data_IF_452509239263
#
_entry.id   IF_452509239263
#
_cell.length_a   1.000
_cell.length_b   1.000
_cell.length_c   1.000
_cell.angle_alpha   90.00
_cell.angle_beta   90.00
_cell.angle_gamma   90.00
#
_symmetry.space_group_name_H-M   'P 1'
#
loop_
_entity.id
_entity.type
_entity.pdbx_description
1 polymer ?
#
# COMPACT_ATOMS: atom_id res chain seq x y z
N UNK A 1 23.75 10.48 -0.36
CA UNK A 1 22.88 11.24 -1.49
C UNK A 1 21.32 10.61 -1.12
N UNK A 2 20.93 9.62 -0.81
CA UNK A 2 19.64 9.21 -0.38
C UNK A 2 19.42 10.17 0.44
N UNK A 3 20.17 10.02 2.22
CA UNK A 3 19.60 10.80 3.63
C UNK A 3 19.61 12.35 3.20
N UNK A 4 20.06 13.25 1.91
CA UNK A 4 19.86 14.35 1.79
C UNK A 4 18.67 14.46 0.69
N UNK A 5 18.65 13.89 -0.05
CA UNK A 5 17.36 13.75 -0.64
C UNK A 5 15.96 13.47 0.14
N UNK A 6 15.79 12.36 1.17
CA UNK A 6 14.59 12.34 1.93
C UNK A 6 14.34 13.07 2.82
N UNK A 7 15.69 14.06 3.22
CA UNK A 7 14.99 15.49 4.16
C UNK A 7 15.05 17.21 3.10
N UNK A 8 15.42 17.08 2.23
CA UNK A 8 15.01 18.04 0.79
C UNK A 8 13.69 17.22 0.51
N UNK A 9 13.04 16.83 0.79
CA UNK A 9 12.02 16.26 0.23
C UNK A 9 10.58 16.74 1.33
N UNK A 10 10.82 16.00 2.25
CA UNK A 10 10.46 16.54 4.02
C UNK A 10 10.20 18.13 4.20
N UNK A 11 11.29 18.50 4.00
CA UNK A 11 11.25 20.37 4.25
C UNK A 11 10.07 21.05 2.87
N UNK A 12 10.40 20.41 1.75
CA UNK A 12 10.01 20.61 0.44
C UNK A 12 8.28 20.16 0.54
N UNK A 13 7.94 19.42 0.76
CA UNK A 13 6.30 19.04 1.28
C UNK A 13 5.69 19.80 2.68
N UNK A 14 6.08 20.55 3.74
CA UNK A 14 6.09 21.47 4.42
C UNK A 14 5.68 22.88 4.17
N UNK A 15 6.42 22.91 3.07
CA UNK A 15 6.82 24.06 2.46
C UNK A 15 5.54 24.37 1.77
N UNK A 16 5.05 23.24 0.64
CA UNK A 16 3.90 22.81 0.04
C UNK A 16 2.73 23.00 0.58
N UNK A 17 2.26 22.54 1.66
CA UNK A 17 1.31 22.69 2.41
C UNK A 17 0.75 23.87 2.89
N UNK A 18 2.09 24.96 3.33
CA UNK A 18 2.00 26.43 3.24
C UNK A 18 1.33 26.77 2.03
N UNK A 19 1.28 26.47 0.98
CA UNK A 19 1.19 26.99 -0.29
C UNK A 19 -1.02 26.74 -0.35
N UNK A 20 -1.47 26.12 0.35
CA UNK A 20 -2.85 25.12 0.05
C UNK A 20 -3.51 25.66 1.19
N UNK A 21 -4.36 26.88 1.26
CA UNK A 21 -5.33 26.95 1.99
C UNK A 21 -6.82 26.22 2.38
N UNK A 22 -7.67 26.19 3.21
CA UNK A 22 -8.65 26.21 3.61
C UNK A 22 -9.47 25.64 2.57
N UNK A 23 -9.50 26.34 1.10
CA UNK A 23 -10.36 26.11 0.02
C UNK A 23 -9.52 25.22 -1.18
N UNK A 24 -8.65 25.44 -1.31
CA UNK A 24 -8.00 24.02 -1.81
C UNK A 24 -8.52 22.71 -1.19
N UNK A 25 -9.51 22.12 -0.09
CA UNK A 25 -10.05 21.04 0.16
C UNK A 25 -11.34 20.97 0.74
N UNK A 26 -12.07 22.09 0.23
CA UNK A 26 -13.45 22.35 0.51
C UNK A 26 -14.21 21.77 -0.57
N UNK A 27 -15.47 21.00 -0.44
CA UNK A 27 -15.98 20.49 -1.85
C UNK A 27 -17.19 20.48 -1.16
N UNK A 28 -18.70 20.74 -2.19
CA UNK A 28 -19.75 20.61 -2.08
C UNK A 28 -20.09 19.59 -1.17
N UNK A 29 -20.22 18.36 -1.06
CA UNK A 29 -20.48 17.24 -0.31
C UNK A 29 -20.34 17.54 0.93
N UNK A 30 -18.95 18.59 1.29
CA UNK A 30 -18.80 18.48 3.12
C UNK A 30 -20.28 19.67 3.29
N UNK A 31 -20.28 20.76 2.32
CA UNK A 31 -21.32 21.53 2.72
C UNK A 31 -22.67 20.54 3.16
N UNK A 32 -23.26 19.97 1.82
CA UNK A 32 -24.20 19.03 2.20
C UNK A 32 -24.30 18.35 3.15
N UNK A 33 -23.33 17.46 3.63
CA UNK A 33 -23.24 16.45 4.67
C UNK A 33 -22.90 17.00 5.94
N UNK A 34 -22.59 17.96 6.10
CA UNK A 34 -22.14 18.53 7.63
C UNK A 34 -20.68 18.62 7.85
N UNK A 35 -19.86 18.21 6.80
CA UNK A 35 -18.60 17.83 7.50
C UNK A 35 -18.00 19.55 8.14
N UNK A 36 -17.58 19.67 9.09
CA UNK A 36 -16.62 20.76 9.67
C UNK A 36 -14.88 19.93 9.58
N UNK A 37 -14.05 21.40 9.42
CA UNK A 37 -12.73 21.45 9.49
C UNK A 37 -12.57 21.37 10.73
N UNK A 38 -11.60 20.75 11.39
CA UNK A 38 -11.35 20.58 12.33
C UNK A 38 -9.35 20.20 12.81
N UNK A 39 -8.93 20.70 13.58
CA UNK A 39 -7.29 20.30 14.06
C UNK A 39 -7.37 19.27 14.94
N UNK A 40 -6.77 18.12 14.38
CA UNK A 40 -6.13 17.20 15.49
C UNK A 40 -5.46 17.25 16.72
N UNK A 41 -5.90 16.78 17.27
CA UNK A 41 -4.96 16.78 19.01
C UNK A 41 -3.75 16.21 19.02
N UNK A 42 -3.59 15.29 18.40
CA UNK A 42 -2.55 14.43 18.25
C UNK A 42 -1.57 14.60 17.32
N UNK A 43 -2.14 15.11 16.12
CA UNK A 43 -0.64 15.47 14.93
C UNK A 43 -0.61 16.52 14.53
N UNK A 44 -1.96 17.93 14.89
CA UNK A 44 -2.04 18.63 14.37
C UNK A 44 -2.30 19.16 13.24
N UNK A 45 -2.99 18.71 11.66
CA UNK A 45 -2.98 18.19 10.83
C UNK A 45 -4.41 18.59 10.80
N UNK A 46 -4.97 19.22 9.42
CA UNK A 46 -6.58 19.58 9.51
C UNK A 46 -7.09 18.26 8.72
N UNK A 47 -8.11 18.28 9.26
CA UNK A 47 -9.55 17.08 8.97
C UNK A 47 -10.71 17.86 8.84
N UNK A 48 -11.19 16.74 7.90
CA UNK A 48 -13.10 17.09 7.80
C UNK A 48 -13.61 16.24 8.46
N UNK A 49 -14.89 16.24 9.11
CA UNK A 49 -15.64 15.44 9.90
C UNK A 49 -17.27 15.63 10.29
N UNK A 50 -17.96 14.93 10.16
CA UNK A 50 -18.89 15.26 11.05
C UNK A 50 -19.41 14.55 12.30
N UNK A 51 -18.43 14.24 12.91
CA UNK A 51 -18.38 13.90 14.37
C UNK A 51 -18.05 15.08 14.96
N UNK A 52 -18.02 14.59 16.45
CA UNK A 52 -17.67 15.51 17.33
C UNK A 52 -16.17 14.98 17.95
N UNK A 53 -15.44 13.90 17.04
CA UNK A 53 -13.97 13.37 17.18
C UNK A 53 -12.97 14.60 17.32
N UNK A 54 -12.08 14.47 18.35
CA UNK A 54 -10.94 15.33 18.29
C UNK A 54 -10.00 14.95 17.16
N UNK A 55 -10.13 13.63 17.09
CA UNK A 55 -9.17 13.07 16.38
C UNK A 55 -9.17 12.68 14.45
N UNK A 56 -8.20 13.19 13.66
CA UNK A 56 -8.30 12.77 12.30
C UNK A 56 -8.21 11.57 11.79
N UNK A 57 -8.26 10.61 12.44
CA UNK A 57 -8.99 9.16 12.44
C UNK A 57 -7.76 7.89 11.89
N UNK A 58 -6.86 8.48 11.40
CA UNK A 58 -5.50 8.06 11.39
C UNK A 58 -4.98 7.13 12.91
N UNK A 59 -4.53 5.96 12.33
CA UNK A 59 -4.45 4.92 13.32
C UNK A 59 -4.15 5.48 14.50
N UNK A 60 -2.64 6.38 14.27
CA UNK A 60 -1.62 6.87 15.59
C UNK A 60 -2.19 7.58 16.58
N UNK A 61 -3.39 8.06 15.73
CA UNK A 61 -4.17 9.48 16.52
C UNK A 61 -5.63 9.02 17.16
N UNK A 62 -6.12 7.56 16.68
CA UNK A 62 -6.91 7.13 17.31
C UNK A 62 -6.43 6.01 18.05
N UNK A 63 -5.37 5.14 18.47
CA UNK A 63 -5.13 4.85 19.13
C UNK A 63 -5.47 3.41 18.96
N UNK A 64 -5.08 3.18 17.37
CA UNK A 64 -5.32 1.62 16.82
C UNK A 64 -6.29 1.46 15.34
N UNK A 65 -6.37 0.33 15.06
CA UNK A 65 -7.69 -0.30 14.60
C UNK A 65 -9.00 -0.68 15.07
N UNK A 66 -9.74 0.44 15.11
CA UNK A 66 -11.13 0.22 15.13
C UNK A 66 -12.44 -1.04 14.59
N UNK A 67 -11.65 -1.53 13.41
CA UNK A 67 -12.83 -2.28 12.09
C UNK A 67 -11.78 -3.56 12.64
N UNK A 68 -10.82 -4.33 13.31
CA UNK A 68 -10.52 -5.88 13.43
C UNK A 68 -11.79 -6.30 14.16
N UNK A 69 -12.00 -7.84 13.94
CA UNK A 69 -12.69 -8.20 14.34
C UNK A 69 -14.24 -7.80 14.24
N UNK A 70 -14.98 -7.21 12.78
CA UNK A 70 -16.03 -6.51 12.77
C UNK A 70 -16.06 -6.58 11.54
N UNK A 71 -16.55 -7.74 10.83
CA UNK A 71 -17.46 -8.45 9.35
C UNK A 71 -18.25 -7.77 8.92
N UNK A 72 -18.54 -6.85 7.52
CA UNK A 72 -18.93 -6.24 6.59
C UNK A 72 -19.70 -7.03 5.46
N UNK A 73 -20.87 -7.33 5.57
CA UNK A 73 -21.33 -8.34 4.53
C UNK A 73 -20.80 -9.84 4.87
N UNK A 74 -20.63 -10.47 3.29
CA UNK A 74 -20.15 -11.60 3.48
C UNK A 74 -18.31 -11.27 3.83
N UNK A 75 -17.81 -10.22 4.04
CA UNK A 75 -15.86 -9.84 3.66
C UNK A 75 -15.82 -10.32 2.30
N UNK A 76 -14.68 -9.67 1.60
CA UNK A 76 -14.87 -9.62 0.45
C UNK A 76 -12.75 -10.02 0.84
N UNK A 77 -13.04 -11.34 -0.23
CA UNK A 77 -11.47 -11.80 -0.67
C UNK A 77 -10.80 -10.61 -1.61
N UNK A 78 -9.41 -10.91 -2.18
CA UNK A 78 -8.76 -10.11 -2.77
C UNK A 78 -9.16 -10.44 -3.99
N UNK A 79 -9.95 -11.15 -4.46
CA UNK A 79 -10.43 -10.74 -6.15
C UNK A 79 -11.84 -10.37 -6.01
N UNK A 80 -13.01 -10.48 -4.87
CA UNK A 80 -13.68 -9.81 -4.78
C UNK A 80 -13.64 -8.03 -4.27
N UNK A 81 -12.99 -8.03 -3.99
CA UNK A 81 -12.27 -6.63 -3.53
C UNK A 81 -11.60 -6.03 -4.86
N UNK A 82 -10.81 -6.65 -5.75
CA UNK A 82 -10.42 -5.84 -7.03
C UNK A 82 -12.17 -5.48 -7.98
N UNK A 83 -12.80 -6.69 -8.42
CA UNK A 83 -14.04 -6.96 -8.79
C UNK A 83 -14.95 -5.71 -8.56
N UNK A 84 -15.50 -6.09 -6.71
CA UNK A 84 -16.41 -5.14 -6.52
C UNK A 84 -16.20 -3.54 -6.66
N UNK A 85 -14.72 -3.33 -5.87
CA UNK A 85 -14.39 -1.80 -6.75
C UNK A 85 -14.50 -1.43 -8.10
N UNK A 86 -13.99 -2.30 -9.09
CA UNK A 86 -13.88 -2.18 -10.53
C UNK A 86 -15.35 -1.76 -10.97
N UNK A 87 -16.06 -3.01 -10.27
CA UNK A 87 -17.45 -3.06 -11.14
C UNK A 87 -18.34 -2.02 -10.54
N UNK A 88 -18.00 -1.01 -9.28
CA UNK A 88 -18.44 0.28 -8.49
C UNK A 88 -18.77 1.52 -9.60
N UNK A 89 -17.37 1.94 -10.22
CA UNK A 89 -16.98 2.92 -10.99
C UNK A 89 -17.24 2.80 -12.34
N UNK A 90 -17.34 1.26 -13.00
CA UNK A 90 -17.94 1.35 -14.08
C UNK A 90 -19.22 0.85 -14.21
N UNK A 91 -19.79 1.14 -13.43
CA UNK A 91 -21.57 1.59 -13.06
C UNK A 91 -21.35 2.98 -13.00
N UNK A 92 -20.54 3.66 -12.88
CA UNK A 92 -20.59 5.37 -12.35
C UNK A 92 -19.82 5.90 -13.66
N UNK A 93 -19.89 5.38 -15.16
CA UNK A 93 -19.22 5.93 -16.03
C UNK A 93 -17.75 5.73 -16.53
N UNK A 94 -17.11 5.38 -15.15
CA UNK A 94 -15.51 5.00 -15.53
C UNK A 94 -15.17 4.00 -16.58
N UNK A 95 -14.55 3.96 -17.24
CA UNK A 95 -14.01 3.12 -18.19
C UNK A 95 -12.78 2.09 -17.25
N UNK A 96 -12.95 0.62 -17.46
CA UNK A 96 -11.75 0.05 -16.50
C UNK A 96 -11.58 -0.29 -17.88
N UNK A 97 -9.22 -0.30 -17.04
CA UNK A 97 -8.28 -1.02 -18.14
C UNK A 97 -7.54 -1.98 -17.59
N UNK A 98 -6.69 -2.50 -18.47
CA UNK A 98 -5.95 -3.44 -18.16
C UNK A 98 -4.76 -3.16 -17.51
N UNK A 99 -4.13 -3.70 -16.24
CA UNK A 99 -2.85 -2.64 -15.19
C UNK A 99 -1.59 -2.63 -16.38
N UNK A 100 -0.78 -1.89 -16.20
CA UNK A 100 0.55 -1.80 -16.47
C UNK A 100 1.62 -3.09 -15.95
N UNK A 101 2.56 -3.41 -16.40
CA UNK A 101 3.53 -4.31 -15.78
C UNK A 101 4.45 -3.09 -14.72
N UNK A 102 4.42 -4.01 -13.71
CA UNK A 102 4.97 -3.53 -12.49
C UNK A 102 6.70 -3.06 -12.85
N UNK A 103 7.46 -3.55 -13.49
CA UNK A 103 8.59 -3.14 -14.03
C UNK A 103 8.23 -2.04 -14.91
N UNK A 104 8.33 -0.94 -14.60
CA UNK A 104 8.39 0.68 -15.65
C UNK A 104 9.25 0.91 -16.37
N UNK A 105 9.41 0.17 -17.70
CA UNK A 105 10.43 0.28 -18.44
C UNK A 105 10.12 1.38 -19.32
N UNK A 106 9.30 1.97 -19.29
CA UNK A 106 8.86 3.53 -19.63
C UNK A 106 9.24 4.64 -19.34
N UNK A 107 9.94 4.19 -17.98
CA UNK A 107 10.08 5.57 -17.36
C UNK A 107 12.01 5.14 -17.09
N UNK A 108 12.62 6.00 -17.05
CA UNK A 108 14.64 6.17 -16.72
C UNK A 108 14.81 6.27 -15.08
N UNK A 109 13.70 6.87 -14.97
CA UNK A 109 13.80 6.85 -13.21
C UNK A 109 13.76 6.44 -12.17
N UNK A 110 12.52 5.30 -12.30
CA UNK A 110 11.91 4.76 -11.24
C UNK A 110 12.04 2.86 -11.96
N UNK A 111 12.80 1.94 -11.03
CA UNK A 111 12.29 0.60 -11.57
C UNK A 111 11.22 -0.05 -11.82
N UNK A 112 10.46 0.20 -10.60
CA UNK A 112 9.07 -0.57 -10.67
C UNK A 112 7.70 0.79 -10.92
N UNK A 113 6.63 0.12 -11.02
CA UNK A 113 5.61 0.96 -11.07
C UNK A 113 5.19 1.09 -9.98
N UNK A 114 5.19 2.46 -8.74
CA UNK A 114 4.82 2.96 -7.75
C UNK A 114 3.88 3.23 -6.96
N UNK A 115 3.13 3.56 -8.41
CA UNK A 115 1.80 4.96 -8.05
C UNK A 115 1.07 4.05 -9.68
N UNK A 116 -0.38 4.28 -9.45
CA UNK A 116 -1.38 3.86 -10.70
C UNK A 116 -1.04 4.89 -11.60
N UNK A 117 -0.74 6.29 -11.23
CA UNK A 117 -0.26 7.61 -12.05
C UNK A 117 0.82 7.58 -12.51
N UNK A 118 1.63 6.54 -12.04
CA UNK A 118 2.98 5.99 -12.78
C UNK A 118 3.05 5.70 -14.56
N UNK A 119 1.50 5.40 -14.87
CA UNK A 119 0.72 4.40 -16.04
C UNK A 119 0.82 5.65 -16.50
N UNK A 120 0.46 6.99 -16.69
CA UNK A 120 0.76 7.98 -17.03
C UNK A 120 1.59 8.83 -16.92
N UNK A 121 2.27 9.07 -16.25
CA UNK A 121 3.51 10.06 -16.33
C UNK A 121 5.08 9.64 -16.97
N UNK A 122 5.17 10.55 -17.83
CA UNK A 122 4.96 12.18 -17.94
C UNK A 122 3.47 12.02 -19.30
N UNK A 123 3.90 11.55 -20.17
CA UNK A 123 3.41 11.85 -21.37
C UNK A 123 1.74 11.99 -20.93
N UNK A 124 0.85 11.39 -20.49
CA UNK A 124 -0.40 11.89 -20.13
C UNK A 124 -0.84 13.08 -19.73
N UNK A 125 -0.19 12.93 -18.80
CA UNK A 125 0.10 14.29 -17.62
C UNK A 125 0.23 15.30 -18.65
N UNK A 126 1.13 15.15 -19.02
CA UNK A 126 1.73 16.30 -20.13
C UNK A 126 1.20 17.06 -21.38
N UNK A 127 -0.04 15.94 -21.88
CA UNK A 127 -0.70 16.29 -22.84
C UNK A 127 0.11 16.00 -24.17
N UNK A 128 1.06 14.64 -24.06
CA UNK A 128 1.75 14.45 -25.04
C UNK A 128 0.95 13.05 -25.86
N UNK A 129 0.30 12.40 -24.92
CA UNK A 129 -0.54 11.24 -25.43
C UNK A 129 -1.70 11.51 -24.82
N UNK A 130 -3.08 10.53 -25.58
CA UNK A 130 -4.33 10.86 -25.32
C UNK A 130 -4.46 9.82 -24.02
N UNK A 131 -4.92 9.93 -22.91
CA UNK A 131 -5.20 9.02 -21.72
C UNK A 131 -6.24 7.79 -22.70
N UNK A 132 -5.61 6.26 -22.38
CA UNK A 132 -6.71 5.49 -22.95
C UNK A 132 -8.58 4.56 -22.76
N UNK A 133 -8.32 6.38 -21.97
CA UNK A 133 -9.93 6.16 -21.37
C UNK A 133 -10.30 7.54 -20.45
N UNK A 134 -11.19 8.48 -20.20
CA UNK A 134 -11.20 9.27 -19.45
C UNK A 134 -12.72 9.69 -19.04
N UNK A 135 -13.02 9.48 -18.22
CA UNK A 135 -12.38 8.67 -16.94
C UNK A 135 -12.66 7.22 -16.88
N UNK A 136 -11.19 6.89 -16.23
CA UNK A 136 -10.81 5.38 -16.01
C UNK A 136 -10.49 4.93 -14.35
N UNK A 137 -10.60 4.00 -14.90
CA UNK A 137 -10.38 3.26 -13.53
C UNK A 137 -9.14 1.85 -13.82
N UNK A 138 -8.07 1.54 -12.88
CA UNK A 138 -7.23 0.44 -13.24
C UNK A 138 -6.72 -0.18 -11.73
N UNK A 139 -6.85 -1.35 -11.60
CA UNK A 139 -6.33 -2.22 -10.64
C UNK A 139 -4.89 -2.57 -10.74
N UNK A 140 -4.18 -1.37 -10.38
CA UNK A 140 -2.64 -1.68 -10.82
C UNK A 140 -2.04 -1.85 -9.57
N UNK A 141 -1.37 -3.22 -9.68
CA UNK A 141 -0.61 -3.95 -9.42
C UNK A 141 1.11 -2.76 -9.01
N UNK A 142 1.54 -2.16 -7.72
CA UNK A 142 2.10 -1.15 -7.32
C UNK A 142 3.39 -2.29 -6.66
N UNK A 143 4.99 -2.01 -6.59
CA UNK A 143 6.13 -2.12 -5.79
C UNK A 143 6.78 -1.14 -5.37
N UNK A 144 6.77 -0.84 -3.87
CA UNK A 144 7.14 -0.35 -3.35
C UNK A 144 8.59 -0.56 -2.34
N UNK A 145 9.65 -0.29 -1.92
CA UNK A 145 10.14 -0.70 -1.23
C UNK A 145 10.70 0.44 0.01
N UNK A 146 10.16 1.30 -0.25
CA UNK A 146 10.33 2.31 0.96
C UNK A 146 10.73 4.20 1.25
N UNK A 147 10.05 4.51 2.02
CA UNK A 147 10.20 5.54 2.45
C UNK A 147 11.27 6.26 2.92
N UNK A 148 12.03 6.56 4.15
CA UNK A 148 13.51 7.20 4.12
C UNK A 148 14.92 6.03 4.27
N UNK A 149 14.64 5.10 2.98
CA UNK A 149 15.53 3.95 2.88
C UNK A 149 14.43 2.62 2.51
N UNK A 150 14.84 1.67 2.78
CA UNK A 150 14.46 0.14 2.45
C UNK A 150 13.39 0.31 3.87
N UNK A 151 12.85 0.97 4.55
CA UNK A 151 11.93 0.95 6.28
C UNK A 151 10.75 0.40 5.47
N UNK A 152 10.37 0.40 4.23
CA UNK A 152 8.52 -0.39 4.29
C UNK A 152 8.85 -2.04 4.38
N UNK A 153 10.07 -2.47 4.25
CA UNK A 153 10.48 -3.74 4.07
C UNK A 153 10.72 -4.19 5.33
N UNK A 154 10.78 -3.52 6.42
CA UNK A 154 10.97 -3.96 7.97
C UNK A 154 9.35 -3.56 8.52
N UNK A 155 8.89 -3.14 8.10
CA UNK A 155 7.51 -2.83 8.47
C UNK A 155 6.21 -4.27 8.10
N UNK A 156 7.06 -4.65 6.85
CA UNK A 156 5.85 -6.18 6.12
C UNK A 156 6.22 -6.92 7.51
N UNK A 157 4.69 -7.59 7.67
CA UNK A 157 4.78 -8.77 8.81
C UNK A 157 4.41 -8.14 10.00
N UNK A 158 4.86 -6.95 10.26
CA UNK A 158 4.26 -6.23 11.57
C UNK A 158 4.03 -5.37 11.78
N UNK A 159 3.10 -4.53 10.55
CA UNK A 159 2.09 -3.64 11.30
C UNK A 159 0.98 -3.80 10.78
N UNK A 160 0.92 -4.92 10.48
CA UNK A 160 -0.39 -5.58 10.16
C UNK A 160 -1.24 -5.07 8.40
N UNK A 161 -0.45 -3.92 7.78
CA UNK A 161 -0.71 -3.04 6.63
C UNK A 161 0.10 -2.99 5.67
N UNK A 162 1.45 -3.36 5.60
CA UNK A 162 2.06 -2.63 4.52
C UNK A 162 2.86 -3.99 3.72
N UNK A 163 2.76 -3.93 2.38
CA UNK A 163 2.70 -4.71 1.39
C UNK A 163 4.18 -4.46 0.82
N UNK A 164 4.86 -4.91 -0.02
CA UNK A 164 6.03 -4.70 -0.82
C UNK A 164 5.61 -4.91 -1.96
N UNK A 165 4.47 -5.47 -2.44
CA UNK A 165 3.54 -5.54 -3.42
C UNK A 165 1.93 -5.14 -3.09
N UNK A 166 1.27 -4.35 -3.49
CA UNK A 166 -0.19 -3.74 -3.34
C UNK A 166 -0.71 -3.26 -4.50
N UNK A 167 -1.93 -3.80 -4.71
CA UNK A 167 -2.68 -3.42 -5.91
C UNK A 167 -3.03 -2.14 -5.07
N UNK A 168 -2.97 -0.80 -5.96
CA UNK A 168 -3.34 0.36 -6.24
C UNK A 168 -4.29 0.31 -7.32
N UNK A 169 -6.04 0.87 -6.79
CA UNK A 169 -7.12 0.96 -7.25
C UNK A 169 -7.01 2.42 -7.74
N UNK A 170 -6.38 2.48 -8.77
CA UNK A 170 -6.19 3.24 -9.82
C UNK A 170 -7.71 4.57 -10.05
N UNK A 171 -8.24 5.99 -9.89
CA UNK A 171 -9.57 6.38 -10.50
C UNK A 171 -8.73 7.38 -10.58
N UNK A 172 -9.29 7.81 -11.77
CA UNK A 172 -7.95 8.88 -12.88
C UNK A 172 -9.34 9.45 -13.84
N UNK A 173 -9.07 11.10 -13.63
CA UNK A 173 -9.79 11.63 -14.76
C UNK A 173 -8.70 12.84 -14.84
N UNK A 174 -8.78 12.66 -16.15
CA UNK A 174 -7.87 13.91 -16.67
C UNK A 174 -8.70 15.43 -17.41
N UNK A 175 -8.27 16.42 -16.99
CA UNK A 175 -9.45 17.56 -17.15
C UNK A 175 -8.88 18.42 -17.97
N UNK A 176 -9.51 18.59 -19.51
CA UNK A 176 -8.96 19.01 -20.56
C UNK A 176 -10.05 18.54 -21.63
N UNK A 177 -10.60 20.00 -22.33
CA UNK A 177 -11.71 20.28 -23.19
C UNK A 177 -13.28 19.55 -23.29
N UNK A 178 -13.32 20.43 -21.49
CA UNK A 178 -14.72 19.48 -20.91
C UNK A 178 -14.65 18.26 -20.86
N UNK A 179 -13.78 17.27 -20.75
CA UNK A 179 -13.63 16.04 -20.27
C UNK A 179 -13.03 15.73 -19.00
N UNK A 180 -14.01 14.66 -18.44
CA UNK A 180 -13.41 14.15 -17.04
C UNK A 180 -14.21 15.12 -16.08
N UNK A 181 -13.90 14.88 -14.76
CA UNK A 181 -14.54 15.51 -13.78
C UNK A 181 -13.27 15.66 -12.80
N UNK A 182 -13.98 17.17 -11.50
CA UNK A 182 -12.85 17.58 -10.60
C UNK A 182 -13.05 16.85 -9.00
N UNK A 183 -12.98 17.61 -7.95
CA UNK A 183 -12.94 17.25 -6.36
C UNK A 183 -14.26 16.91 -5.85
N UNK A 184 -15.10 17.93 -6.28
CA UNK A 184 -16.90 17.50 -5.72
C UNK A 184 -17.25 16.21 -6.76
N UNK A 185 -17.55 16.34 -7.76
CA UNK A 185 -17.66 14.48 -7.97
C UNK A 185 -16.53 13.53 -7.67
N UNK A 186 -15.42 13.67 -7.28
CA UNK A 186 -14.33 12.41 -7.03
C UNK A 186 -14.70 12.41 -5.69
N UNK A 187 -14.89 13.35 -4.64
CA UNK A 187 -15.42 12.58 -3.28
C UNK A 187 -16.73 12.69 -3.21
N UNK A 188 -17.49 12.98 -4.04
CA UNK A 188 -18.84 12.04 -3.82
C UNK A 188 -19.21 10.45 -4.30
N UNK A 189 -18.23 10.09 -5.27
CA UNK A 189 -18.24 9.22 -5.78
C UNK A 189 -17.40 8.09 -4.27
N UNK A 190 -16.10 8.74 -3.79
CA UNK A 190 -15.42 8.11 -2.65
C UNK A 190 -16.35 8.02 -1.86
N UNK A 191 -16.78 9.11 -1.40
CA UNK A 191 -18.04 8.81 0.00
C UNK A 191 -18.94 7.73 -0.28
N UNK A 192 -19.73 7.87 -1.14
CA UNK A 192 -20.47 7.30 -1.84
C UNK A 192 -19.77 5.52 -1.79
N UNK A 193 -18.95 5.03 -2.40
CA UNK A 193 -18.14 3.68 -1.84
C UNK A 193 -17.83 3.47 -0.13
N UNK A 194 -17.73 4.34 0.21
CA UNK A 194 -17.26 4.21 1.72
C UNK A 194 -18.47 4.26 2.58
N UNK A 195 -19.19 4.78 2.38
CA UNK A 195 -20.96 4.80 2.81
C UNK A 195 -21.70 3.89 2.53
N UNK A 196 -21.76 3.13 0.79
CA UNK A 196 -22.49 2.36 0.56
C UNK A 196 -21.90 0.89 0.18
N UNK A 197 -20.83 1.08 0.27
CA UNK A 197 -20.27 -0.26 -0.17
C UNK A 197 -19.42 -1.00 1.05
N UNK A 198 -18.91 -0.01 1.83
CA UNK A 198 -18.04 -0.51 3.06
C UNK A 198 -18.87 -0.55 4.18
N UNK A 199 -19.98 0.36 4.33
CA UNK A 199 -21.19 0.22 5.41
C UNK A 199 -20.22 1.50 6.61
N UNK A 200 -19.93 2.11 6.28
CA UNK A 200 -19.51 3.01 6.91
C UNK A 200 -20.61 4.08 7.22
N UNK A 201 -20.92 4.66 8.87
CA UNK A 201 -21.86 5.51 8.96
C UNK A 201 -20.50 7.08 8.37
N UNK A 202 -22.17 8.26 8.12
CA UNK A 202 -20.94 9.53 7.94
C UNK A 202 -19.81 9.62 8.85
N UNK A 203 -20.50 10.03 10.09
CA UNK A 203 -19.77 9.89 11.19
C UNK A 203 -18.03 9.36 11.58
N UNK A 204 -18.34 8.23 10.82
CA UNK A 204 -17.15 7.16 10.78
C UNK A 204 -15.96 7.76 9.84
N UNK A 205 -16.50 8.60 8.70
CA UNK A 205 -15.64 8.95 7.69
C UNK A 205 -14.90 10.29 8.09
N UNK A 206 -13.82 10.44 7.87
CA UNK A 206 -13.05 11.58 7.97
C UNK A 206 -11.96 12.17 6.82
N UNK A 207 -11.54 13.06 6.65
CA UNK A 207 -10.67 13.27 5.31
C UNK A 207 -9.71 14.16 5.71
N UNK A 208 -8.51 13.83 5.98
CA UNK A 208 -7.06 14.39 6.46
C UNK A 208 -6.75 14.86 5.37
N UNK A 209 -6.05 16.38 5.53
CA UNK A 209 -5.81 17.65 4.39
C UNK A 209 -3.93 16.99 4.49
N UNK A 210 -3.79 17.20 3.25
CA UNK A 210 -2.24 16.77 3.10
C UNK A 210 -1.88 17.41 1.79
N UNK A 211 -0.84 17.32 1.47
CA UNK A 211 0.12 17.45 -0.14
C UNK A 211 0.63 16.07 -0.79
N UNK A 212 -0.07 15.87 -1.94
CA UNK A 212 1.40 14.50 -2.27
C UNK A 212 2.03 15.41 -3.37
N UNK A 213 3.27 15.05 -3.43
CA UNK A 213 3.90 15.10 -4.35
C UNK A 213 4.69 14.02 -5.29
N UNK A 214 5.42 13.51 -6.70
CA UNK A 214 5.68 12.31 -6.92
C UNK A 214 5.66 12.54 -8.79
N UNK A 215 6.58 11.97 -9.20
CA UNK A 215 7.30 11.70 -10.64
C UNK A 215 7.51 13.29 -11.30
N UNK A 216 7.52 14.25 -10.65
CA UNK A 216 7.47 15.50 -11.06
C UNK A 216 6.59 16.76 -10.54
N UNK A 217 5.13 16.27 -10.69
CA UNK A 217 3.97 16.70 -10.21
C UNK A 217 3.84 16.48 -8.95
N UNK A 218 2.87 17.73 -8.05
CA UNK A 218 1.73 18.08 -7.24
C UNK A 218 0.76 18.44 -6.85
N UNK A 219 -0.12 18.40 -5.32
CA UNK A 219 -1.70 18.89 -5.47
C UNK A 219 -1.87 18.65 -4.00
N UNK A 220 -2.88 19.21 -3.87
CA UNK A 220 -3.31 18.94 -2.96
C UNK A 220 -3.81 17.72 -2.64
N UNK A 221 -4.23 16.87 -1.27
CA UNK A 221 -4.61 15.82 -1.43
C UNK A 221 -6.03 15.59 0.15
N UNK A 222 -6.44 14.67 -0.48
CA UNK A 222 -7.25 14.12 0.78
C UNK A 222 -7.29 12.83 0.85
N UNK A 223 -6.90 12.38 2.44
CA UNK A 223 -6.74 11.35 2.73
C UNK A 223 -7.99 10.89 3.56
N UNK A 224 -8.93 9.52 2.84
CA UNK A 224 -10.05 9.02 3.56
C UNK A 224 -9.85 8.16 5.11
N UNK A 225 -10.18 8.28 5.77
CA UNK A 225 -10.00 7.18 7.12
C UNK A 225 -11.48 6.89 7.56
N UNK A 226 -11.11 5.28 7.88
CA UNK A 226 -12.24 4.59 8.34
C UNK A 226 -12.11 3.55 9.65
N UNK A 227 -12.19 4.21 10.47
CA UNK A 227 -12.36 3.10 11.77
C UNK A 227 -10.57 2.88 11.53
N UNK A 228 -10.01 3.76 12.23
CA UNK A 228 -8.44 4.05 11.63
C UNK A 228 -7.66 3.60 10.75
N UNK A 229 -8.50 3.21 10.01
CA UNK A 229 -7.50 2.70 8.69
C UNK A 229 -7.63 3.86 7.47
N UNK A 230 -6.37 4.42 6.82
CA UNK A 230 -6.58 5.22 5.61
C UNK A 230 -6.89 4.57 4.21
N UNK A 231 -7.93 4.51 3.55
CA UNK A 231 -8.83 3.58 2.94
C UNK A 231 -8.41 3.90 1.47
N UNK A 232 -8.39 5.60 0.98
CA UNK A 232 -8.08 5.86 -0.31
C UNK A 232 -7.74 7.38 0.19
N UNK A 233 -6.20 7.92 -0.84
CA UNK A 233 -5.79 9.02 -0.60
C UNK A 233 -6.45 9.74 -2.21
N UNK A 234 -6.72 11.03 -2.01
CA UNK A 234 -7.64 11.53 -3.15
C UNK A 234 -6.64 12.84 -3.38
N UNK A 235 -6.28 12.68 -4.80
CA UNK A 235 -5.30 13.52 -4.82
C UNK A 235 -5.54 14.32 -6.27
N UNK A 236 -5.46 16.11 -6.16
CA UNK A 236 -5.82 17.04 -7.08
C UNK A 236 -4.68 17.53 -7.75
N UNK A 237 -4.08 16.93 -8.44
CA UNK A 237 -3.25 17.01 -9.34
C UNK A 237 -3.05 18.41 -10.35
N UNK A 238 -2.18 19.64 -9.97
CA UNK A 238 -2.48 20.77 -10.36
C UNK A 238 -1.05 21.45 -10.82
N UNK A 239 0.25 20.75 -10.41
CA UNK A 239 1.42 21.26 -10.50
C UNK A 239 2.21 20.59 -11.22
N UNK A 240 3.12 21.40 -12.05
CA UNK A 240 4.67 20.29 -12.36
C UNK A 240 5.68 20.98 -11.64
N UNK A 241 6.87 20.37 -11.53
CA UNK A 241 8.22 21.05 -10.77
C UNK A 241 8.76 21.43 -12.41
N UNK A 242 9.31 22.95 -12.50
CA UNK A 242 10.78 22.67 -13.38
C UNK A 242 11.86 22.86 -13.08
N UNK A 243 12.98 22.46 -14.27
CA UNK A 243 14.74 22.58 -13.98
C UNK A 243 15.18 23.12 -13.27
N UNK A 244 14.43 24.75 -13.19
CA UNK A 244 15.31 25.53 -12.67
C UNK A 244 14.82 25.62 -10.79
N UNK A 245 13.72 24.73 -10.56
CA UNK A 245 13.20 24.63 -8.90
C UNK A 245 12.24 25.57 -8.59
N UNK A 246 11.19 26.28 -9.39
CA UNK A 246 10.52 26.54 -9.50
C UNK A 246 9.04 25.42 -9.82
N UNK A 247 7.83 25.83 -9.74
CA UNK A 247 6.90 24.86 -10.43
C UNK A 247 5.57 26.44 -11.28
N UNK A 248 4.94 24.98 -12.21
CA UNK A 248 3.94 25.76 -13.19
C UNK A 248 2.67 25.12 -12.51
N UNK A 249 1.67 25.27 -13.41
CA UNK A 249 -0.19 24.72 -13.26
C UNK A 249 0.22 23.73 -14.31
N UNK A 250 -0.32 22.87 -14.33
CA UNK A 250 -0.22 21.99 -15.37
C UNK A 250 -1.51 22.10 -16.28
N UNK A 251 -1.39 22.35 -17.37
CA UNK A 251 -2.81 22.40 -18.83
C UNK A 251 -3.74 21.39 -18.00
N UNK A 252 -3.45 20.20 -18.08
CA UNK A 252 -3.90 19.14 -17.97
C UNK A 252 -4.06 18.76 -16.51
N UNK A 253 -5.24 18.88 -15.71
CA UNK A 253 -5.48 19.01 -14.17
C UNK A 253 -5.95 17.44 -14.17
N UNK A 254 -5.00 16.63 -12.88
CA UNK A 254 -5.46 15.15 -13.04
C UNK A 254 -6.52 14.92 -11.58
N UNK A 255 -7.29 14.15 -11.65
CA UNK A 255 -7.90 13.30 -10.44
C UNK A 255 -6.77 12.59 -10.72
N UNK A 256 -6.14 12.15 -9.26
CA UNK A 256 -5.09 10.76 -9.35
C UNK A 256 -5.75 10.09 -7.76
N UNK A 257 -6.71 9.40 -7.57
CA UNK A 257 -6.99 8.93 -6.86
C UNK A 257 -6.68 7.31 -6.41
N UNK A 258 -5.70 7.13 -5.18
CA UNK A 258 -5.27 5.77 -4.89
C UNK A 258 -5.96 5.21 -3.52
N UNK A 259 -6.79 4.19 -4.20
CA UNK A 259 -7.50 2.94 -3.25
C UNK A 259 -6.97 2.23 -3.00
N UNK A 260 -6.64 1.81 -1.40
CA UNK A 260 -5.76 0.41 -1.01
C UNK A 260 -6.56 -0.64 -1.34
N UNK A 261 -6.73 -1.60 -2.29
CA UNK A 261 -7.75 -2.83 -2.71
C UNK A 261 -7.68 -3.81 -1.90
N UNK A 262 -6.10 -4.14 -1.18
CA UNK A 262 -6.22 -5.22 -0.31
C UNK A 262 -6.58 -4.22 0.90
N UNK A 263 -6.55 -3.34 1.27
CA UNK A 263 -7.22 -2.85 2.68
C UNK A 263 -8.68 -2.89 2.90
N UNK A 264 -9.09 -2.65 1.37
CA UNK A 264 -10.70 -2.70 1.16
C UNK A 264 -11.23 -4.21 1.58
N UNK A 265 -10.73 -5.23 1.06
CA UNK A 265 -10.65 -6.44 1.40
C UNK A 265 -10.33 -6.65 2.60
N UNK A 266 -9.91 -6.17 3.06
CA UNK A 266 -8.70 -6.35 5.03
C UNK A 266 -9.98 -5.71 6.13
N UNK A 267 -10.41 -4.39 5.44
CA UNK A 267 -11.45 -3.52 6.12
C UNK A 267 -13.01 -4.28 5.90
N UNK A 268 -13.57 -4.98 4.89
CA UNK A 268 -14.73 -6.00 4.57
C UNK A 268 -14.98 -7.33 5.74
N UNK A 269 -13.59 -8.04 5.91
CA UNK A 269 -13.08 -9.02 6.45
C UNK A 269 -13.42 -8.85 7.87
N UNK A 270 -12.44 -7.90 8.79
CA UNK A 270 -12.16 -7.54 9.91
C UNK A 270 -10.74 -8.54 10.31
N UNK A 271 -10.63 -9.27 8.56
CA UNK A 271 -9.26 -9.90 9.78
C UNK A 271 -8.17 -9.23 10.38
N UNK A 272 -7.28 -10.02 11.31
CA UNK A 272 -6.50 -9.50 11.80
C UNK A 272 -5.52 -9.42 11.46
N UNK A 273 -4.92 -9.10 9.68
CA UNK A 273 -4.26 -8.68 9.41
C UNK A 273 -4.58 -8.35 8.42
N UNK A 274 -3.89 -7.26 7.24
CA UNK A 274 -3.91 -7.54 5.92
C UNK A 274 -3.78 -8.52 4.74
N UNK A 275 -2.48 -9.36 5.50
CA UNK A 275 -2.12 -10.86 5.16
C UNK A 275 -2.96 -11.92 5.09
N UNK A 276 -3.60 -11.84 6.71
CA UNK A 276 -4.95 -12.84 6.24
C UNK A 276 -5.49 -12.88 5.44
N UNK A 277 -5.96 -11.63 5.23
CA UNK A 277 -7.15 -11.02 4.53
C UNK A 277 -7.02 -11.04 2.44
N UNK A 278 -5.75 -10.99 2.51
CA UNK A 278 -5.30 -10.71 0.85
C UNK A 278 -4.22 -12.04 0.49
N UNK A 279 -3.95 -13.05 0.94
CA UNK A 279 -3.12 -14.40 0.70
C UNK A 279 -3.77 -15.85 0.60
N UNK A 280 -5.33 -15.67 1.42
CA UNK A 280 -5.70 -17.11 1.47
C UNK A 280 -5.28 -18.00 1.56
N UNK A 281 -6.05 -18.91 0.44
CA UNK A 281 -5.08 -20.22 0.71
C UNK A 281 -3.42 -20.52 0.40
N UNK A 282 -3.06 -19.26 0.17
CA UNK A 282 -1.11 -19.76 0.12
C UNK A 282 -1.08 -19.32 1.70
N UNK A 283 -1.64 -18.54 2.21
CA UNK A 283 -1.29 -18.43 4.25
C UNK A 283 -1.56 -19.47 4.69
N UNK A 284 -2.76 -19.95 4.27
CA UNK A 284 -3.51 -21.58 4.96
C UNK A 284 -2.19 -22.56 4.81
N UNK A 285 -1.90 -22.85 3.38
CA UNK A 285 -0.95 -23.30 3.41
C UNK A 285 0.62 -23.15 3.94
N UNK A 286 0.75 -22.04 4.16
CA UNK A 286 2.37 -21.64 4.91
C UNK A 286 1.82 -22.29 6.36
N UNK A 287 1.16 -22.00 7.00
CA UNK A 287 0.75 -22.39 8.09
C UNK A 287 0.86 -24.07 8.56
N UNK A 288 0.26 -24.27 7.56
CA UNK A 288 -0.05 -26.10 7.80
C UNK A 288 1.39 -26.59 7.44
N UNK A 289 2.22 -26.04 6.08
CA UNK A 289 3.48 -26.53 5.84
C UNK A 289 4.14 -26.75 7.65
N UNK A 290 4.17 -25.68 8.29
CA UNK A 290 5.45 -25.09 9.02
C UNK A 290 4.62 -25.54 10.25
N UNK A 291 3.36 -25.81 10.65
CA UNK A 291 2.51 -26.05 11.97
C UNK A 291 2.75 -24.84 12.88
N UNK A 292 2.80 -23.59 11.83
CA UNK A 292 2.89 -22.55 13.06
C UNK A 292 1.57 -21.92 13.17
N UNK A 293 1.44 -22.04 14.88
CA UNK A 293 -0.03 -21.84 15.58
C UNK A 293 0.01 -20.37 16.03
N UNK A 294 -0.60 -19.40 16.38
CA UNK A 294 -0.67 -18.22 17.24
C UNK A 294 -1.91 -18.28 18.34
N UNK A 295 -2.16 -17.49 19.42
CA UNK A 295 -3.17 -17.53 20.36
C UNK A 295 -4.16 -16.40 19.51
N UNK A 296 -4.95 -16.73 19.10
CA UNK A 296 -6.21 -15.90 18.33
C UNK A 296 -6.42 -14.51 18.68
N UNK A 297 -6.14 -14.87 20.47
CA UNK A 297 -6.54 -13.59 21.53
C UNK A 297 -5.49 -13.09 21.37
N UNK A 298 -4.43 -12.94 21.94
CA UNK A 298 -3.32 -12.76 21.89
C UNK A 298 -3.36 -11.49 20.02
N UNK A 299 -3.47 -12.63 18.82
CA UNK A 299 -3.18 -11.71 17.81
C UNK A 299 -3.87 -10.84 17.83
N UNK A 300 -5.56 -10.97 17.76
CA UNK A 300 -6.30 -10.17 17.84
C UNK A 300 -6.43 -9.04 18.73
N UNK A 301 -5.32 -9.13 19.77
CA UNK A 301 -5.09 -7.66 21.03
C UNK A 301 -4.01 -7.14 19.93
N UNK A 302 -2.91 -7.35 19.57
CA UNK A 302 -1.84 -7.13 19.35
C UNK A 302 -2.03 -6.26 18.11
N UNK A 303 -2.69 -6.99 16.88
CA UNK A 303 -3.49 -6.21 15.90
C UNK A 303 -4.01 -5.08 15.51
N UNK A 304 -4.74 -4.46 16.95
CA UNK A 304 -5.22 -3.36 16.82
C UNK A 304 -3.97 -2.69 17.14
N UNK A 305 -3.15 -2.63 17.73
CA UNK A 305 -2.04 -2.32 17.77
C UNK A 305 -0.94 -1.87 17.33
N UNK A 306 -1.04 -2.79 16.51
CA UNK A 306 0.27 -2.65 15.24
C UNK A 306 0.30 -2.11 14.21
N UNK A 307 -0.54 -1.14 14.04
CA UNK A 307 -0.05 0.14 13.47
C UNK A 307 0.79 1.15 13.77
N UNK A 308 0.72 0.98 15.17
CA UNK A 308 2.03 1.78 16.22
C UNK A 308 3.27 1.15 16.22
N UNK A 309 3.66 0.73 15.00
CA UNK A 309 4.42 0.09 15.20
C UNK A 309 5.57 0.24 13.86
N UNK A 310 5.16 1.24 13.20
CA UNK A 310 5.57 1.99 11.29
C UNK A 310 6.80 2.75 12.01
N UNK A 311 8.04 2.09 11.40
CA UNK A 311 9.15 2.41 11.79
C UNK A 311 9.46 3.71 11.02
N UNK A 312 8.53 4.29 9.63
CA UNK A 312 8.64 5.66 9.08
C UNK A 312 8.25 6.91 10.10
N UNK A 313 6.89 6.35 11.22
CA UNK A 313 6.34 6.90 11.78
C UNK A 313 6.18 7.10 12.88
N UNK A 314 7.42 6.22 13.63
CA UNK A 314 8.32 6.43 15.16
C UNK A 314 9.80 6.66 14.70
N UNK A 315 10.10 7.83 15.83
CA UNK A 315 11.32 8.35 16.55
C UNK A 315 12.49 7.09 16.98
N UNK A 316 11.56 5.91 17.60
CA UNK A 316 12.42 4.56 18.30
C UNK A 316 11.56 3.47 18.07
N UNK A 317 11.88 2.94 17.34
CA UNK A 317 10.70 1.29 17.26
C UNK A 317 11.10 0.56 18.19
N UNK A 318 12.36 0.61 19.31
CA UNK A 318 12.51 -0.56 20.30
C UNK A 318 11.40 0.36 21.61
N UNK A 319 11.76 1.36 21.69
CA UNK A 319 10.53 2.18 22.44
C UNK A 319 8.89 1.55 22.24
N UNK A 320 8.61 2.44 21.09
CA UNK A 320 7.27 1.48 20.31
C UNK A 320 6.83 0.13 20.66
N UNK A 321 7.65 -0.96 20.63
CA UNK A 321 7.38 -2.13 21.02
C UNK A 321 7.62 -2.41 22.05
N UNK A 322 8.25 -1.78 22.90
CA UNK A 322 7.99 -1.77 24.20
C UNK A 322 6.47 -1.40 25.20
N UNK A 323 6.42 -0.29 24.72
CA UNK A 323 4.66 0.43 24.76
C UNK A 323 3.90 -0.25 24.52
N UNK A 324 3.69 -1.48 23.31
CA UNK A 324 2.95 -2.44 22.60
C UNK A 324 2.70 -3.50 23.33
N UNK A 325 3.81 -3.61 23.57
CA UNK A 325 4.38 -5.13 24.78
C UNK A 325 3.39 -4.89 26.45
N UNK A 326 3.75 -3.36 26.43
CA UNK A 326 2.96 -3.00 28.07
C UNK A 326 1.87 -3.12 28.09
N UNK A 327 1.22 -2.67 26.71
CA UNK A 327 -0.29 -2.31 26.50
C UNK A 327 -1.03 -3.39 27.05
N UNK A 328 -0.33 -4.60 25.97
CA UNK A 328 -0.67 -6.30 25.91
C UNK A 328 -0.47 -6.97 27.33
N UNK A 329 -0.05 -6.40 28.64
CA UNK A 329 0.44 -6.85 29.43
C UNK A 329 1.52 -8.17 29.28
N UNK A 330 2.06 -8.03 28.47
CA UNK A 330 3.25 -9.11 28.03
C UNK A 330 5.10 -8.92 27.92
N UNK A 331 6.21 -9.85 28.09
CA UNK A 331 7.31 -9.37 28.11
C UNK A 331 7.74 -8.69 26.83
N UNK A 332 8.36 -7.79 26.01
CA UNK A 332 8.51 -7.70 24.78
C UNK A 332 9.05 -9.04 23.70
N UNK A 333 9.90 -9.88 24.59
CA UNK A 333 10.59 -10.90 23.98
C UNK A 333 9.73 -12.53 23.87
N UNK A 334 8.92 -12.28 25.27
CA UNK A 334 8.15 -13.18 24.94
C UNK A 334 6.53 -12.94 23.77
N UNK A 335 6.35 -11.60 23.38
CA UNK A 335 5.87 -11.32 22.39
C UNK A 335 6.44 -11.45 21.11
N UNK A 336 7.71 -11.37 20.83
CA UNK A 336 8.44 -11.81 19.70
C UNK A 336 8.38 -13.22 19.79
N UNK A 337 8.76 -14.40 20.44
CA UNK A 337 8.69 -15.69 20.51
C UNK A 337 7.23 -15.83 19.94
N UNK A 338 5.97 -14.71 20.37
CA UNK A 338 4.98 -15.69 20.25
C UNK A 338 4.08 -15.55 18.75
N UNK A 339 4.88 -14.32 18.38
CA UNK A 339 4.49 -13.68 17.04
C UNK A 339 5.50 -13.81 15.85
N UNK A 340 6.34 -13.93 15.68
CA UNK A 340 7.35 -13.77 15.70
C UNK A 340 7.57 -14.83 14.17
N UNK A 341 7.10 -16.14 14.73
CA UNK A 341 7.51 -16.79 13.09
C UNK A 341 6.12 -16.14 12.48
N UNK A 342 4.84 -16.18 12.96
CA UNK A 342 3.63 -15.61 12.12
C UNK A 342 4.29 -14.49 11.34
N UNK A 343 5.09 -13.58 12.04
CA UNK A 343 5.28 -12.34 11.03
C UNK A 343 6.18 -12.41 9.92
N UNK A 344 7.16 -13.67 10.38
CA UNK A 344 8.26 -14.07 9.27
C UNK A 344 7.04 -14.89 8.13
N UNK A 345 6.36 -15.39 8.59
CA UNK A 345 5.46 -16.26 7.44
C UNK A 345 4.51 -14.94 6.25
N UNK A 346 3.80 -14.07 7.22
CA UNK A 346 3.38 -12.72 6.52
C UNK A 346 4.63 -12.28 5.64
N UNK A 347 5.92 -11.91 6.02
CA UNK A 347 6.94 -11.40 5.28
C UNK A 347 7.24 -12.36 4.11
N UNK A 348 7.57 -13.60 4.34
CA UNK A 348 7.76 -14.39 3.47
C UNK A 348 6.62 -14.55 2.22
N UNK A 349 4.94 -14.93 2.37
CA UNK A 349 4.53 -14.51 1.73
C UNK A 349 4.04 -13.42 0.60
N UNK A 350 4.52 -12.28 1.75
CA UNK A 350 4.45 -10.82 0.43
C UNK A 350 5.33 -10.80 0.02
N UNK A 351 6.84 -11.02 0.03
CA UNK A 351 8.16 -11.31 -0.86
C UNK A 351 7.88 -11.93 -1.95
N UNK A 352 7.36 -13.55 -1.91
CA UNK A 352 7.00 -14.08 -2.36
C UNK A 352 5.82 -13.64 -3.74
N UNK A 353 5.25 -13.24 -3.41
CA UNK A 353 4.16 -12.71 -3.85
C UNK A 353 4.75 -11.67 -4.82
N UNK A 354 5.38 -10.63 -4.59
CA UNK A 354 6.31 -9.60 -4.99
C UNK A 354 7.09 -9.89 -6.23
N UNK A 355 7.92 -11.45 -5.74
CA UNK A 355 9.05 -11.65 -6.80
C UNK A 355 7.66 -12.54 -8.39
N UNK A 356 7.20 -13.03 -7.71
CA UNK A 356 5.74 -13.48 -8.74
C UNK A 356 5.00 -12.47 -10.02
N UNK A 357 4.83 -11.27 -9.06
CA UNK A 357 4.67 -10.10 -10.68
C UNK A 357 5.78 -9.61 -10.78
N UNK A 358 6.44 -9.58 -10.57
CA UNK A 358 7.91 -8.83 -11.26
C UNK A 358 8.54 -9.75 -12.17
N UNK A 359 8.53 -11.18 -11.89
CA UNK A 359 8.95 -11.95 -12.54
C UNK A 359 8.24 -12.33 -13.78
N UNK A 360 6.90 -12.30 -13.86
CA UNK A 360 5.87 -12.17 -14.83
C UNK A 360 6.16 -10.86 -15.84
N UNK A 361 6.94 -9.92 -15.21
CA UNK A 361 7.04 -8.20 -16.05
C UNK A 361 8.41 -8.66 -16.19
N UNK A 362 8.94 -9.83 -16.52
CA UNK A 362 10.44 -9.43 -16.98
C UNK A 362 11.45 -9.20 -15.96
N UNK A 363 11.13 -8.85 -14.44
CA UNK A 363 12.00 -8.44 -13.29
C UNK A 363 12.93 -9.46 -12.51
N UNK A 364 14.11 -9.40 -12.97
CA UNK A 364 15.22 -10.99 -12.48
C UNK A 364 16.32 -10.12 -10.68
N UNK A 365 15.79 -11.03 -9.81
CA UNK A 365 16.74 -10.50 -9.16
C UNK A 365 18.36 -10.28 -9.70
N UNK A 366 18.80 -9.66 -9.26
CA UNK A 366 19.83 -8.89 -10.08
C UNK A 366 21.43 -8.33 -8.48
N UNK A 367 22.23 -8.11 -9.09
CA UNK A 367 22.88 -7.09 -8.56
C UNK A 367 23.04 -5.53 -8.74
N UNK A 368 22.01 -5.15 -9.20
CA UNK A 368 22.12 -3.60 -10.24
C UNK A 368 20.98 -3.31 -10.01
N UNK A 369 20.13 -1.85 -9.98
CA UNK A 369 19.29 -1.37 -10.14
C UNK A 369 17.64 -1.90 -9.51
N UNK A 370 16.64 -2.23 -10.39
CA UNK A 370 15.21 -2.95 -9.60
C UNK A 370 15.93 -4.26 -9.44
N UNK A 371 16.56 -4.54 -10.05
CA UNK A 371 16.94 -6.54 -9.39
C UNK A 371 17.15 -6.81 -8.36
N UNK A 372 18.74 -5.77 -7.58
CA UNK A 372 18.95 -6.08 -6.86
C UNK A 372 17.71 -5.52 -5.31
N UNK A 373 16.81 -4.56 -5.88
CA UNK A 373 15.54 -4.73 -4.77
C UNK A 373 15.06 -5.73 -4.77
N UNK A 374 14.84 -6.95 -5.70
CA UNK A 374 14.58 -8.46 -6.00
C UNK A 374 14.80 -9.13 -4.96
N UNK A 375 16.12 -9.07 -5.35
CA UNK A 375 17.28 -9.57 -4.56
C UNK A 375 17.15 -9.45 -2.83
N UNK A 376 17.32 -8.74 -2.78
CA UNK A 376 17.02 -8.39 -1.04
C UNK A 376 15.51 -8.86 -0.66
N UNK A 377 14.57 -8.68 -1.28
CA UNK A 377 13.19 -9.71 -0.79
C UNK A 377 13.37 -10.94 -0.59
N UNK A 378 14.18 -11.34 -1.66
CA UNK A 378 14.18 -13.34 -1.96
C UNK A 378 15.24 -13.81 -1.05
N UNK A 379 16.11 -12.34 -0.38
CA UNK A 379 17.19 -13.09 0.63
C UNK A 379 16.43 -13.21 1.79
N UNK A 380 15.50 -11.99 2.23
CA UNK A 380 15.04 -12.11 3.02
C UNK A 380 14.02 -12.74 3.63
N UNK A 381 13.38 -13.39 2.43
CA UNK A 381 12.55 -14.32 2.25
C UNK A 381 13.21 -16.09 2.41
N UNK A 382 14.24 -16.07 2.32
CA UNK A 382 14.88 -17.19 2.20
C UNK A 382 15.78 -17.25 3.76
N UNK A 383 15.75 -15.85 4.48
CA UNK A 383 16.62 -15.98 6.02
C UNK A 383 15.94 -15.69 6.90
N UNK A 384 14.52 -15.84 6.88
CA UNK A 384 13.45 -15.69 7.67
C UNK A 384 12.80 -17.30 8.06
N UNK A 385 12.87 -17.82 6.43
CA UNK A 385 12.94 -19.39 6.24
C UNK A 385 14.03 -20.38 7.47
N UNK A 386 15.04 -19.58 7.45
CA UNK A 386 16.17 -20.68 8.17
C UNK A 386 16.33 -20.02 8.85
N UNK A 387 15.99 -19.07 10.12
CA UNK A 387 16.01 -18.81 11.02
C UNK A 387 15.03 -19.03 12.08
N UNK A 388 13.49 -19.75 11.18
CA UNK A 388 12.76 -19.88 12.13
C UNK A 388 12.90 -22.05 11.59
N UNK A 389 13.68 -22.29 10.76
CA UNK A 389 13.75 -23.93 10.67
C UNK A 389 12.23 -23.87 9.91
N UNK A 390 11.76 -23.44 8.69
CA UNK A 390 10.34 -23.89 8.34
C UNK A 390 10.61 -24.63 7.00
N UNK A 391 11.45 -25.31 6.45
CA UNK A 391 11.73 -26.49 5.73
C UNK A 391 10.87 -25.86 4.58
N UNK A 392 10.51 -24.72 3.91
CA UNK A 392 9.46 -24.39 2.99
C UNK A 392 9.85 -24.92 1.93
N UNK A 393 9.37 -25.76 0.58
CA UNK A 393 9.62 -25.49 -0.55
C UNK A 393 9.15 -24.28 -1.38
N UNK A 394 9.99 -23.60 -1.59
CA UNK A 394 9.88 -22.14 -2.63
C UNK A 394 8.83 -22.04 -3.59
N UNK A 395 9.74 -23.64 -4.68
CA UNK A 395 8.69 -23.69 -5.57
C UNK A 395 7.44 -23.77 -5.90
N UNK A 396 7.20 -24.90 -4.92
CA UNK A 396 5.53 -25.22 -4.34
C UNK A 396 4.85 -23.70 -4.52
N UNK A 397 5.91 -23.15 -3.53
CA UNK A 397 4.71 -21.40 -2.37
C UNK A 397 4.90 -20.74 -3.98
N UNK A 398 6.07 -20.27 -4.75
CA UNK A 398 6.03 -19.60 -6.08
C UNK A 398 4.51 -19.98 -7.08
N UNK A 399 4.27 -21.27 -7.08
CA UNK A 399 3.18 -21.65 -8.11
C UNK A 399 1.80 -21.65 -6.89
N UNK A 400 1.97 -21.81 -5.69
CA UNK A 400 0.64 -21.78 -4.90
C UNK A 400 0.10 -19.71 -5.50
N UNK A 401 1.76 -18.98 -5.16
CA UNK A 401 1.10 -18.05 -5.30
C UNK A 401 0.51 -17.73 -7.01
N UNK A 402 1.03 -18.39 -7.76
CA UNK A 402 0.89 -17.98 -9.25
C UNK A 402 -0.80 -18.88 -9.21
N UNK A 403 -1.61 -19.80 -9.04
CA UNK A 403 -2.72 -20.41 -9.15
C UNK A 403 -3.44 -19.55 -8.42
N UNK A 404 -3.25 -18.85 -7.21
CA UNK A 404 -4.36 -18.07 -6.70
C UNK A 404 -4.71 -16.76 -7.48
N UNK A 405 -3.44 -16.23 -7.68
CA UNK A 405 -3.25 -15.00 -8.43
C UNK A 405 -3.60 -14.65 -9.68
N UNK A 406 -3.54 -15.73 -10.54
CA UNK A 406 -4.16 -16.37 -11.92
C UNK A 406 -5.20 -15.67 -12.37
N UNK A 407 -6.19 -16.03 -11.29
CA UNK A 407 -8.28 -15.48 -11.27
C UNK A 407 -8.23 -14.28 -11.57
N UNK A 408 -7.50 -13.50 -11.10
CA UNK A 408 -7.41 -11.67 -11.28
C UNK A 408 -6.12 -10.89 -12.43
N UNK A 409 -5.04 -11.84 -12.40
CA UNK A 409 -4.24 -11.24 -12.74
C UNK A 409 -3.48 -12.69 -13.64
N UNK A 410 -3.96 -13.27 -14.78
CA UNK A 410 -3.89 -14.32 -15.68
C UNK A 410 -2.21 -14.48 -16.02
N UNK A 411 -1.63 -12.66 -16.60
CA UNK A 411 -0.30 -12.29 -16.53
C UNK A 411 0.81 -13.22 -16.13
N UNK A 412 0.61 -13.27 -14.48
CA UNK A 412 1.14 -14.27 -13.66
C UNK A 412 1.73 -15.65 -13.97
N UNK A 413 1.11 -16.08 -14.74
CA UNK A 413 1.51 -17.27 -15.03
C UNK A 413 2.59 -17.39 -15.94
N UNK A 414 2.98 -16.18 -16.73
CA UNK A 414 4.18 -16.33 -16.99
C UNK A 414 5.63 -16.17 -16.42
N UNK A 415 5.29 -15.92 -15.00
CA UNK A 415 7.04 -16.42 -14.49
C UNK A 415 7.10 -17.82 -13.96
N UNK A 416 6.14 -18.70 -14.13
CA UNK A 416 6.25 -19.99 -13.90
C UNK A 416 7.38 -20.71 -14.57
N UNK A 417 7.80 -20.82 -15.88
CA UNK A 417 9.04 -21.30 -16.08
C UNK A 417 10.23 -20.65 -15.71
N UNK A 418 10.23 -18.91 -15.78
CA UNK A 418 11.42 -18.38 -15.49
C UNK A 418 11.83 -18.82 -13.54
N UNK A 419 10.95 -19.38 -13.21
CA UNK A 419 10.76 -19.74 -11.69
C UNK A 419 11.60 -21.14 -11.54
N UNK A 420 10.87 -22.05 -12.34
CA UNK A 420 11.54 -23.41 -12.58
C UNK A 420 12.69 -23.00 -12.59
N UNK A 421 13.14 -22.01 -13.60
CA UNK A 421 14.93 -22.23 -14.22
C UNK A 421 15.41 -22.11 -12.93
N UNK A 422 15.28 -20.80 -12.48
CA UNK A 422 15.82 -20.25 -11.60
C UNK A 422 15.70 -21.00 -10.21
N UNK A 423 15.10 -21.49 -10.12
CA UNK A 423 15.15 -22.65 -8.58
C UNK A 423 16.13 -24.02 -8.98
N UNK A 424 16.18 -24.31 -10.09
CA UNK A 424 17.05 -25.01 -10.74
C UNK A 424 18.87 -24.59 -10.38
N UNK A 425 19.28 -23.18 -10.37
CA UNK A 425 20.19 -22.33 -10.69
C UNK A 425 20.57 -22.10 -9.06
N UNK A 426 19.68 -21.56 -8.09
CA UNK A 426 19.52 -20.81 -7.03
C UNK A 426 19.60 -21.28 -5.27
N UNK A 427 18.75 -22.81 -5.74
CA UNK A 427 18.58 -23.49 -5.19
C UNK A 427 18.85 -25.14 -4.65
N UNK A 428 19.68 -25.20 -5.89
CA UNK A 428 20.42 -26.41 -5.75
C UNK A 428 21.87 -26.45 -5.66
N UNK A 429 22.44 -25.03 -5.39
CA UNK A 429 23.88 -24.55 -5.01
C UNK A 429 23.73 -24.20 -3.44
N UNK A 430 23.90 -25.54 -2.54
CA UNK A 430 24.20 -24.72 -0.80
C UNK A 430 25.30 -24.23 -0.69
N UNK A 431 26.75 -24.54 -1.83
CA UNK A 431 27.60 -23.76 -1.41
C UNK A 431 28.25 -22.45 -1.53
N UNK A 432 26.92 -21.85 -2.43
CA UNK A 432 27.15 -20.20 -2.32
C UNK A 432 25.89 -19.98 -1.57
N UNK A 433 25.21 -20.42 -0.39
CA UNK A 433 24.92 -19.60 0.58
C UNK A 433 25.51 -19.55 1.74
N UNK A 434 26.78 -20.04 2.30
CA UNK A 434 27.42 -19.85 3.45
C UNK A 434 28.02 -18.49 3.02
N UNK A 435 28.47 -17.58 2.07
CA UNK A 435 28.71 -16.69 2.02
C UNK A 435 28.09 -15.30 1.46
N UNK A 436 26.38 -15.97 1.89
CA UNK A 436 25.48 -15.00 2.21
C UNK A 436 24.83 -14.68 3.63
N UNK A 437 25.28 -15.49 4.45
CA UNK A 437 25.47 -15.68 5.97
C UNK A 437 26.36 -14.61 6.45
N UNK A 438 27.29 -14.38 5.60
CA UNK A 438 28.51 -13.35 6.04
C UNK A 438 27.54 -11.76 5.86
N UNK A 439 27.08 -11.67 5.03
CA UNK A 439 26.35 -10.77 4.50
C UNK A 439 25.26 -10.17 5.36
N UNK A 440 24.49 -10.67 6.34
CA UNK A 440 23.81 -10.20 6.92
C UNK A 440 23.58 -9.21 8.12
N UNK A 441 25.37 -9.86 9.05
CA UNK A 441 25.73 -8.79 9.97
C UNK A 441 26.32 -7.69 9.52
N UNK A 442 26.43 -7.15 8.36
CA UNK A 442 27.00 -5.98 7.80
C UNK A 442 25.97 -4.92 7.70
N UNK A 443 24.43 -5.13 8.04
CA UNK A 443 23.12 -4.13 7.61
C UNK A 443 22.69 -3.66 9.07
#
# INVERSE_FOLDING_TARGET
LLFKEGLRIMIFKEELRKKFGKESYEVELFKREGFERRQCRSCNEWYWTTSDNEFCGDTKCVGGYKFIGRRIGGGWDFHESVKNWCDFFEKRGHTRISEYPVVARWRDDIPFTIASITDFQPYVVEGIVEPPANPLVVPQPCIRFGGKGFNDIDNVGKTGRHLSLFVMGGQHAFNYDGKGYWMDRCIELNFEFLTKCLKLNRDEVSYKEDVWAGGGNFGPCLEAFGRGLEIVNNVFMQYAFTSNGTYRELDIKVIDVGWGVERIGWFTQGSPTIYEATFGPVLDWLKESTGVSVDEELLGRYTVLSGLLNVDEVDNIDKARRDVAAKLGIEQEDLHKSLGPLEALYAISDHTRTLVFAIADGGIPSNIGGGYNLRIILRRALSLNDLYSFELDFLELFHKHIEYLKKTYRRVEAASNIINDLSLIHISEPTRLLSISYAVFCL
#
